data_IF_997544750088
#
_entry.id   IF_997544750088
#
_cell.length_a   1.000
_cell.length_b   1.000
_cell.length_c   1.000
_cell.angle_alpha   90.00
_cell.angle_beta   90.00
_cell.angle_gamma   90.00
#
_symmetry.space_group_name_H-M   'P 1'
#
loop_
_entity.id
_entity.type
_entity.pdbx_description
1 polymer ?
#
# COMPACT_ATOMS: atom_id res chain seq x y z
N UNK A 1 8.86 20.16 3.83
CA UNK A 1 7.95 19.42 4.22
C UNK A 1 7.97 18.28 5.18
N UNK A 2 7.39 17.73 6.57
CA UNK A 2 7.32 16.70 7.01
C UNK A 2 6.12 15.88 6.30
N UNK A 3 6.71 14.44 5.66
CA UNK A 3 5.62 13.74 5.07
C UNK A 3 4.52 13.10 6.06
N UNK A 4 3.33 13.11 5.55
CA UNK A 4 2.44 12.80 6.37
C UNK A 4 1.66 11.80 5.55
N UNK A 5 0.84 10.78 6.47
CA UNK A 5 0.24 9.95 5.55
C UNK A 5 -0.90 10.44 4.41
N UNK A 6 -1.32 11.63 5.28
CA UNK A 6 -2.14 12.41 3.81
C UNK A 6 -1.62 12.55 2.65
N UNK A 7 -0.71 13.46 3.05
CA UNK A 7 0.27 13.56 1.53
C UNK A 7 0.60 12.67 0.93
N UNK A 8 1.22 11.43 1.69
CA UNK A 8 1.85 10.21 1.25
C UNK A 8 0.62 9.67 0.00
N UNK A 9 -0.76 9.26 0.96
CA UNK A 9 -2.03 8.75 0.05
C UNK A 9 -2.33 9.72 -1.23
N UNK A 10 -2.35 11.45 -1.15
CA UNK A 10 -2.34 11.72 -1.81
C UNK A 10 -1.44 11.79 -3.55
N UNK A 11 -0.09 11.24 -3.10
CA UNK A 11 0.95 11.09 -3.91
C UNK A 11 1.11 10.01 -4.69
N UNK A 12 0.11 8.79 -3.85
CA UNK A 12 -0.26 7.30 -4.72
C UNK A 12 -1.64 7.20 -5.45
N UNK A 13 -2.09 8.45 -5.07
CA UNK A 13 -3.35 8.29 -6.00
C UNK A 13 -3.32 9.14 -7.54
N UNK A 14 -1.82 10.02 -7.29
CA UNK A 14 -1.98 10.75 -8.75
C UNK A 14 -1.52 9.99 -9.59
N UNK A 15 -1.78 10.79 -10.96
CA UNK A 15 -1.48 9.67 -12.41
C UNK A 15 -1.94 8.70 -12.73
N UNK A 16 -3.10 7.99 -12.14
CA UNK A 16 -3.56 7.41 -12.16
C UNK A 16 -3.26 5.79 -11.42
N UNK A 17 -2.11 6.54 -10.18
CA UNK A 17 -1.79 5.17 -9.32
C UNK A 17 -3.22 4.29 -8.64
N UNK A 18 -2.97 2.84 -8.78
CA UNK A 18 -3.82 2.26 -7.66
C UNK A 18 -3.10 1.88 -6.60
N UNK A 19 -2.08 0.91 -6.58
CA UNK A 19 -1.46 0.32 -5.99
C UNK A 19 0.33 -0.15 -6.37
N UNK A 20 1.03 -0.61 -5.57
CA UNK A 20 2.19 -1.35 -6.42
C UNK A 20 2.07 -2.52 -6.70
N UNK A 21 2.71 -3.07 -7.66
CA UNK A 21 2.73 -4.46 -7.85
C UNK A 21 2.88 -5.58 -7.18
N UNK A 22 2.21 -6.70 -7.34
CA UNK A 22 1.74 -7.48 -6.63
C UNK A 22 2.83 -8.03 -5.31
N UNK A 23 3.86 -8.25 -6.26
CA UNK A 23 5.78 -9.16 -5.04
C UNK A 23 5.77 -7.88 -4.85
N UNK A 24 6.14 -6.21 -5.11
CA UNK A 24 6.37 -5.01 -4.02
C UNK A 24 5.52 -5.01 -3.53
N UNK A 25 3.98 -4.76 -3.63
CA UNK A 25 3.31 -4.15 -2.00
C UNK A 25 3.20 -5.16 -1.09
N UNK A 26 3.39 -7.00 -1.20
CA UNK A 26 4.17 -7.66 -0.30
C UNK A 26 5.43 -7.72 0.48
N UNK A 27 5.91 -7.52 -0.26
CA UNK A 27 7.55 -6.66 0.22
C UNK A 27 7.05 -5.48 1.29
N UNK A 28 6.76 -4.33 0.96
CA UNK A 28 6.40 -3.35 1.89
C UNK A 28 5.29 -3.41 3.07
N UNK A 29 4.50 -4.53 3.15
CA UNK A 29 3.43 -4.68 3.68
C UNK A 29 4.46 -5.42 4.90
N UNK A 30 5.12 -6.53 4.58
CA UNK A 30 6.06 -7.42 5.35
C UNK A 30 7.10 -7.12 6.43
N UNK A 31 7.10 -5.79 5.62
CA UNK A 31 8.14 -5.04 6.69
C UNK A 31 7.49 -3.76 7.12
N UNK A 32 6.07 -3.60 7.46
CA UNK A 32 5.74 -2.74 8.34
C UNK A 32 5.62 -3.41 10.20
N UNK A 33 5.48 -2.22 11.21
CA UNK A 33 5.64 -2.62 12.24
C UNK A 33 4.55 -2.93 12.88
N UNK A 34 4.45 -3.89 14.00
CA UNK A 34 3.36 -4.78 14.94
C UNK A 34 2.77 -5.29 13.70
N UNK A 35 3.15 -6.00 13.09
CA UNK A 35 2.71 -6.66 11.90
C UNK A 35 2.49 -8.32 12.47
N UNK A 36 0.98 -8.51 12.83
CA UNK A 36 0.77 -9.81 13.87
C UNK A 36 -0.28 -10.49 13.27
N UNK A 37 -0.68 -11.69 13.69
CA UNK A 37 -1.69 -12.56 13.02
C UNK A 37 -2.96 -12.28 14.11
N UNK A 38 -3.77 -12.15 13.80
CA UNK A 38 -4.93 -12.39 14.22
C UNK A 38 -6.34 -12.98 13.48
N UNK A 39 -6.39 -14.04 14.80
CA UNK A 39 -7.62 -15.39 14.41
C UNK A 39 -7.02 -15.75 12.69
N UNK A 40 -7.60 -15.81 11.93
CA UNK A 40 -7.40 -16.83 10.26
C UNK A 40 -6.74 -14.92 9.38
N UNK A 41 -6.30 -14.29 9.96
CA UNK A 41 -5.93 -12.79 9.30
C UNK A 41 -5.03 -12.11 10.22
N UNK A 42 -4.45 -11.38 9.03
CA UNK A 42 -3.27 -10.12 9.73
C UNK A 42 -3.56 -8.93 10.11
N UNK A 43 -3.03 -8.31 11.26
CA UNK A 43 -3.14 -6.61 11.32
C UNK A 43 -1.44 -5.93 10.63
N UNK A 44 -1.31 -5.10 10.02
CA UNK A 44 -2.35 -4.49 9.44
C UNK A 44 -2.80 -5.55 7.95
N UNK A 45 -4.56 -5.62 7.58
CA UNK A 45 -4.72 -6.50 6.83
C UNK A 45 -4.00 -6.65 5.80
N UNK A 46 -3.85 -7.63 5.05
CA UNK A 46 -3.22 -8.29 4.21
C UNK A 46 -3.18 -7.78 2.65
N UNK A 47 -2.07 -6.78 1.71
CA UNK A 47 -2.46 -6.69 0.57
C UNK A 47 -3.26 -7.88 -0.07
N UNK A 48 -4.31 -6.86 -1.55
CA UNK A 48 -5.11 -7.53 -2.12
C UNK A 48 -4.71 -8.31 -3.40
N UNK A 49 -3.90 -9.15 -3.25
CA UNK A 49 -3.16 -10.19 -3.86
C UNK A 49 -3.80 -11.39 -4.35
N UNK A 50 -3.13 -12.39 -5.20
CA UNK A 50 -3.52 -13.38 -5.42
C UNK A 50 -5.25 -13.88 -6.11
N UNK A 51 -6.02 -14.28 -5.16
CA UNK A 51 -7.25 -14.78 -5.71
C UNK A 51 -7.92 -13.04 -5.51
N UNK A 52 -7.65 -12.38 -4.30
CA UNK A 52 -8.76 -11.05 -4.35
C UNK A 52 -8.00 -9.90 -5.00
N UNK A 53 -6.59 -10.43 -6.37
CA UNK A 53 -6.67 -9.46 -6.53
C UNK A 53 -7.67 -9.73 -8.24
N UNK A 54 -8.33 -10.35 -8.17
CA UNK A 54 -8.85 -10.13 -9.57
C UNK A 54 -10.58 -9.67 -9.28
N UNK A 55 -11.01 -10.19 -7.82
CA UNK A 55 -12.42 -9.26 -7.57
C UNK A 55 -12.44 -8.19 -6.73
N UNK A 56 -10.84 -7.21 -5.74
CA UNK A 56 -11.04 -6.15 -5.51
C UNK A 56 -10.98 -5.04 -6.40
N UNK A 57 -11.88 -4.40 -6.72
CA UNK A 57 -12.21 -3.07 -7.39
C UNK A 57 -10.62 -2.09 -7.60
N UNK A 58 -10.46 -0.76 -8.26
CA UNK A 58 -8.97 0.20 -7.94
C UNK A 58 -9.58 0.53 -6.71
N UNK A 59 -10.54 1.25 -6.18
CA UNK A 59 -10.62 2.09 -4.89
C UNK A 59 -9.91 0.99 -3.87
N UNK A 60 -11.07 -0.88 -4.24
CA UNK A 60 -10.56 -1.69 -2.57
C UNK A 60 -8.85 -1.32 -2.65
N UNK A 61 -8.41 -1.41 -4.01
CA UNK A 61 -6.82 -2.05 -3.78
C UNK A 61 -6.29 -0.47 -3.40
N UNK A 62 -6.60 0.66 -3.52
CA UNK A 62 -6.40 2.08 -3.07
C UNK A 62 -6.26 2.37 -1.66
N UNK A 63 -7.69 1.73 -0.95
CA UNK A 63 -8.07 1.88 0.37
C UNK A 63 -7.02 0.88 1.46
N UNK A 64 -6.93 -0.07 0.86
CA UNK A 64 -5.89 -1.14 0.97
C UNK A 64 -4.81 -0.73 1.38
N UNK A 65 -4.06 0.03 0.62
CA UNK A 65 -2.61 0.88 0.61
C UNK A 65 -2.75 2.11 1.18
N UNK A 66 -3.79 2.51 1.44
CA UNK A 66 -3.90 3.79 2.14
C UNK A 66 -4.10 3.46 3.60
N UNK A 67 -4.29 2.34 4.10
CA UNK A 67 -4.43 1.72 5.12
C UNK A 67 -3.46 1.30 5.66
N UNK A 68 -2.22 0.84 4.77
CA UNK A 68 -0.91 0.39 5.24
C UNK A 68 -0.04 1.56 5.57
N UNK A 69 -0.50 2.89 4.57
CA UNK A 69 0.35 4.20 4.94
C UNK A 69 -0.13 4.67 6.32
N UNK A 70 -1.40 4.65 6.66
CA UNK A 70 -1.19 5.08 7.91
C UNK A 70 -1.15 4.17 9.14
N UNK A 71 -1.40 2.76 8.78
CA UNK A 71 -0.22 2.40 10.01
C UNK A 71 1.14 2.56 9.83
N UNK A 72 1.60 2.83 9.19
CA UNK A 72 3.07 2.93 9.16
C UNK A 72 3.10 4.50 10.14
N UNK A 73 2.37 5.45 9.56
CA UNK A 73 2.25 6.42 10.60
C UNK A 73 2.13 6.56 11.94
N UNK A 74 0.83 5.54 11.93
CA UNK A 74 0.52 5.54 13.64
C UNK A 74 1.63 4.65 14.20
N UNK A 75 2.87 4.39 13.93
CA UNK A 75 3.77 3.21 14.38
C UNK A 75 4.80 3.89 14.11
N UNK A 76 5.42 5.31 13.83
CA UNK A 76 6.47 5.47 13.24
C UNK A 76 7.58 5.50 12.11
N UNK A 77 7.36 4.64 11.40
CA UNK A 77 7.16 4.15 9.99
C UNK A 77 7.45 4.49 8.80
N UNK A 78 6.64 5.68 8.89
CA UNK A 78 6.22 6.29 7.55
C UNK A 78 6.92 7.23 6.22
N UNK A 79 8.13 7.27 6.96
CA UNK A 79 9.47 7.74 6.19
C UNK A 79 9.78 6.57 5.61
N UNK A 80 10.12 5.61 6.01
CA UNK A 80 10.75 4.24 5.28
C UNK A 80 9.51 3.88 4.13
N UNK A 81 8.41 3.79 4.64
CA UNK A 81 7.08 3.70 3.31
C UNK A 81 7.27 4.43 2.30
N UNK A 82 7.54 5.83 2.61
CA UNK A 82 7.42 6.83 1.62
C UNK A 82 8.63 6.77 0.86
N UNK A 83 10.04 6.64 1.54
CA UNK A 83 11.11 6.04 0.54
C UNK A 83 11.02 5.23 -0.50
N UNK A 84 10.25 3.82 -0.18
CA UNK A 84 9.77 2.94 -0.86
C UNK A 84 9.11 3.75 -1.71
N UNK A 85 7.60 3.83 -1.70
CA UNK A 85 6.89 4.15 -2.91
C UNK A 85 7.45 5.33 -3.71
N UNK A 86 8.28 6.37 -3.33
CA UNK A 86 8.58 7.31 -3.94
C UNK A 86 9.47 6.46 -5.26
N UNK A 87 10.32 5.41 -4.66
CA UNK A 87 11.50 5.55 -5.44
C UNK A 87 10.77 3.89 -6.53
N UNK A 88 9.33 3.59 -6.37
CA UNK A 88 8.83 2.89 -7.15
C UNK A 88 8.63 3.46 -8.53
N UNK A 89 9.35 3.02 -9.67
CA UNK A 89 9.28 3.16 -11.20
C UNK A 89 7.73 2.70 -11.36
N UNK A 90 7.41 3.75 -12.95
CA UNK A 90 6.13 3.72 -13.77
C UNK A 90 5.62 2.02 -13.53
N UNK A 91 6.43 1.47 -14.18
CA UNK A 91 6.17 0.12 -14.58
C UNK A 91 5.97 -1.07 -13.00
N UNK A 92 6.10 -0.36 -11.72
CA UNK A 92 6.17 -0.94 -10.65
C UNK A 92 4.84 -0.70 -9.98
N UNK A 93 4.14 0.44 -10.81
CA UNK A 93 2.82 0.77 -10.56
C UNK A 93 1.31 0.40 -11.15
N UNK A 94 0.50 -0.21 -10.51
CA UNK A 94 -0.63 -0.56 -11.26
C UNK A 94 -1.61 0.94 -11.50
N UNK A 95 -2.15 1.09 -12.64
CA UNK A 95 -2.55 2.15 -12.78
C UNK A 95 -4.23 1.80 -13.21
N UNK A 96 -4.96 2.82 -12.82
CA UNK A 96 -6.11 2.47 -13.40
C UNK A 96 -7.09 1.85 -14.76
N UNK A 97 -7.54 1.06 -15.03
CA UNK A 97 -7.64 0.27 -16.27
C UNK A 97 -7.06 -0.73 -16.48
N UNK A 98 -6.24 -1.10 -15.86
CA UNK A 98 -5.25 -2.19 -15.89
C UNK A 98 -5.39 -3.72 -15.41
N UNK A 99 -7.00 -3.64 -14.78
CA UNK A 99 -7.00 -4.88 -14.31
C UNK A 99 -8.54 -5.26 -14.69
#
# INVERSE_FOLDING_TARGET
MNETAQSLIEYCREKGRVCPMPDLWVKLWKGLPNLKRVGNSWEPFPPLILAAWNYATDENKRDCLAGHIRWAEKYGDLQRVALFLRNLKKNEWVHSGQL
#
